data_IF_418460840307
#
_entry.id   IF_418460840307
#
_cell.length_a   1.000
_cell.length_b   1.000
_cell.length_c   1.000
_cell.angle_alpha   90.00
_cell.angle_beta   90.00
_cell.angle_gamma   90.00
#
_symmetry.space_group_name_H-M   'P 1'
#
loop_
_entity.id
_entity.type
_entity.pdbx_description
1 polymer ?
#
# COMPACT_ATOMS: atom_id res chain seq x y z
N UNK A 1 4.79 11.34 36.18
CA UNK A 1 3.98 11.73 34.67
C UNK A 1 4.76 11.17 33.60
N UNK A 2 3.46 10.41 32.85
CA UNK A 2 3.80 9.68 31.29
C UNK A 2 3.44 10.80 30.46
N UNK A 3 4.56 11.03 29.85
CA UNK A 3 4.30 11.79 28.08
C UNK A 3 3.94 10.75 27.52
N UNK A 4 2.37 10.96 27.19
CA UNK A 4 1.30 10.33 25.80
C UNK A 4 1.98 11.40 24.68
N UNK A 5 2.62 10.48 23.89
CA UNK A 5 2.95 11.39 22.57
C UNK A 5 1.74 10.93 21.35
N UNK A 6 1.02 11.65 21.50
CA UNK A 6 0.28 11.19 19.84
C UNK A 6 0.37 12.05 18.94
N UNK A 7 0.79 10.26 17.94
CA UNK A 7 1.40 10.43 16.54
C UNK A 7 0.35 10.68 15.71
N UNK A 8 -0.25 12.24 15.43
CA UNK A 8 -0.90 12.63 14.23
C UNK A 8 -0.30 12.39 13.36
N UNK A 9 -0.72 11.42 12.33
CA UNK A 9 -0.71 10.80 11.24
C UNK A 9 -1.63 11.81 10.36
N UNK A 10 -0.61 13.04 9.37
CA UNK A 10 -1.55 13.76 8.53
C UNK A 10 -1.94 13.36 7.26
N UNK A 11 -3.75 12.81 6.93
CA UNK A 11 -3.61 12.60 5.24
C UNK A 11 -3.69 13.65 4.56
N UNK A 12 -2.44 13.91 3.83
CA UNK A 12 -2.21 15.04 2.89
C UNK A 12 -2.74 14.49 1.94
N UNK A 13 -4.47 15.03 1.62
CA UNK A 13 -5.25 15.30 0.60
C UNK A 13 -4.57 15.99 -0.83
N UNK A 14 -3.79 15.60 -1.47
CA UNK A 14 -3.24 16.62 -2.57
C UNK A 14 -3.95 16.84 -3.51
N UNK A 15 -4.52 17.82 -3.69
CA UNK A 15 -5.37 18.50 -4.80
C UNK A 15 -4.02 20.07 -5.13
N UNK A 16 -3.50 19.62 -6.95
CA UNK A 16 -2.84 20.17 -7.47
C UNK A 16 -1.94 19.50 -8.29
N UNK A 17 -1.84 20.13 -9.63
CA UNK A 17 -2.39 20.40 -11.00
C UNK A 17 -1.77 19.97 -12.08
N UNK A 18 -2.65 20.26 -13.10
CA UNK A 18 -1.94 20.55 -14.76
C UNK A 18 -0.97 20.14 -15.46
N UNK A 19 -0.65 19.02 -16.11
CA UNK A 19 0.39 18.75 -16.84
C UNK A 19 0.01 17.37 -17.65
N UNK A 20 -0.27 17.76 -18.99
CA UNK A 20 -0.78 16.08 -20.02
C UNK A 20 0.29 15.20 -20.75
N UNK A 21 0.27 13.69 -19.51
CA UNK A 21 0.75 13.06 -20.09
C UNK A 21 -0.19 11.72 -20.16
N UNK A 22 -0.45 10.87 -20.86
CA UNK A 22 -1.59 9.67 -20.57
C UNK A 22 -0.69 8.92 -19.77
N UNK A 23 -1.25 9.02 -18.38
CA UNK A 23 -0.77 8.22 -17.30
C UNK A 23 -1.48 7.51 -17.68
N UNK A 24 -1.48 5.95 -17.76
CA UNK A 24 -2.13 5.10 -17.21
C UNK A 24 -2.43 4.45 -15.49
N UNK A 25 -3.60 5.55 -15.12
CA UNK A 25 -3.87 5.72 -13.77
C UNK A 25 -4.57 4.84 -13.70
N UNK A 26 -4.48 3.45 -12.74
CA UNK A 26 -4.87 2.63 -12.27
C UNK A 26 -6.55 3.26 -11.84
N UNK A 27 -8.03 3.06 -12.26
CA UNK A 27 -9.24 2.88 -11.82
C UNK A 27 -9.09 2.54 -10.53
N UNK A 28 -9.37 2.97 -9.14
CA UNK A 28 -9.42 2.59 -7.95
C UNK A 28 -10.62 1.92 -7.40
N UNK A 29 -10.57 0.80 -6.59
CA UNK A 29 -11.71 0.17 -6.58
C UNK A 29 -11.70 -0.08 -4.90
N UNK A 30 -12.38 0.52 -4.06
CA UNK A 30 -12.21 0.61 -2.77
C UNK A 30 -11.11 0.78 -2.13
N UNK A 31 -9.68 1.55 -3.00
CA UNK A 31 -8.77 1.58 -2.31
C UNK A 31 -7.97 2.96 -2.07
N UNK A 32 -6.58 2.66 -2.51
CA UNK A 32 -6.20 3.63 -2.57
C UNK A 32 -4.46 3.99 -3.23
N UNK A 33 -4.07 4.99 -3.05
CA UNK A 33 -3.03 4.88 -4.56
C UNK A 33 -1.61 6.14 -3.64
N UNK A 34 -0.10 5.63 -3.05
CA UNK A 34 0.76 6.91 -2.42
C UNK A 34 1.67 7.09 -3.89
N UNK A 35 2.07 8.18 -3.89
CA UNK A 35 3.18 8.82 -4.37
C UNK A 35 4.87 8.44 -3.63
N UNK A 36 5.52 7.16 -4.42
CA UNK A 36 6.60 6.93 -3.60
C UNK A 36 7.91 7.42 -4.30
N UNK A 37 8.29 8.53 -4.82
CA UNK A 37 9.22 9.42 -5.08
C UNK A 37 10.94 9.05 -4.07
N UNK A 38 9.82 9.89 -2.86
CA UNK A 38 10.96 10.09 -1.96
C UNK A 38 11.47 9.02 -0.75
N UNK A 39 10.89 7.57 -1.04
CA UNK A 39 10.94 6.79 0.07
C UNK A 39 12.63 5.86 -0.18
N UNK A 40 13.05 6.09 0.99
CA UNK A 40 14.08 5.45 1.17
C UNK A 40 13.69 3.83 1.88
N UNK A 41 13.25 3.02 0.47
CA UNK A 41 12.87 1.84 1.18
C UNK A 41 11.12 1.25 0.90
N UNK A 42 11.13 0.24 1.76
CA UNK A 42 9.21 -0.13 1.73
C UNK A 42 8.82 0.48 3.06
N UNK A 43 7.77 0.81 2.98
CA UNK A 43 7.16 1.15 4.00
C UNK A 43 5.77 0.17 4.12
N UNK A 44 5.69 -0.28 5.34
CA UNK A 44 4.68 -1.11 5.88
C UNK A 44 3.49 -0.87 6.51
N UNK A 45 2.15 -1.29 6.15
CA UNK A 45 0.83 -0.74 7.34
C UNK A 45 1.33 -1.34 8.22
N UNK A 46 1.41 -0.63 9.23
CA UNK A 46 1.62 -1.78 10.44
C UNK A 46 -0.14 -2.24 10.82
N UNK A 47 -0.19 -3.46 11.56
CA UNK A 47 -0.76 -4.15 12.08
C UNK A 47 -0.64 -4.07 13.70
N UNK A 48 -2.20 -3.20 14.03
CA UNK A 48 -1.82 -2.52 15.45
C UNK A 48 -2.05 -3.99 16.17
N UNK A 49 -0.95 -3.96 17.58
CA UNK A 49 -0.72 -5.36 18.29
C UNK A 49 -1.94 -6.17 18.45
N UNK A 50 -1.88 -7.18 18.11
CA UNK A 50 -2.90 -8.16 18.38
C UNK A 50 -1.94 -8.19 19.80
N UNK A 51 -4.02 -8.49 20.91
CA UNK A 51 -4.14 -8.69 22.47
C UNK A 51 -2.99 -10.18 22.52
N UNK A 52 -1.96 -10.55 22.52
CA UNK A 52 -1.61 -11.74 22.74
C UNK A 52 -2.07 -12.06 24.18
N UNK A 53 -3.19 -12.79 24.17
CA UNK A 53 -3.10 -13.87 25.68
C UNK A 53 -1.92 -14.03 26.26
N UNK A 54 -1.80 -14.14 27.57
CA UNK A 54 -0.42 -14.69 27.97
C UNK A 54 -0.22 -16.29 27.91
N UNK A 55 -0.97 -17.02 27.75
CA UNK A 55 -0.79 -18.12 27.37
C UNK A 55 -0.79 -18.32 25.91
N UNK A 56 -0.30 -17.63 25.03
CA UNK A 56 0.63 -17.72 23.82
C UNK A 56 0.06 -18.87 22.78
N UNK A 57 -1.17 -19.40 23.07
CA UNK A 57 -1.50 -20.25 21.88
C UNK A 57 -2.58 -20.47 20.68
N UNK A 58 -3.21 -18.48 20.87
CA UNK A 58 -4.26 -17.75 19.78
C UNK A 58 -3.64 -16.80 19.08
N UNK A 59 -3.09 -17.45 18.13
CA UNK A 59 -3.07 -16.31 16.97
C UNK A 59 -4.54 -16.14 16.20
N UNK A 60 -5.21 -14.82 16.92
CA UNK A 60 -6.37 -14.81 16.28
C UNK A 60 -6.11 -14.37 14.70
N UNK A 61 -6.72 -15.13 13.62
CA UNK A 61 -6.37 -14.25 12.44
C UNK A 61 -6.54 -12.62 12.14
N UNK A 62 -5.70 -12.41 11.88
CA UNK A 62 -5.74 -10.83 11.75
C UNK A 62 -7.29 -10.41 10.74
N UNK A 63 -7.82 -10.02 11.34
CA UNK A 63 -9.29 -9.87 10.70
C UNK A 63 -9.47 -8.79 9.80
N UNK A 64 -8.72 -7.54 10.37
CA UNK A 64 -8.28 -6.31 9.71
C UNK A 64 -6.90 -5.75 9.53
N UNK A 65 -6.52 -4.87 8.40
CA UNK A 65 -5.06 -4.29 8.85
C UNK A 65 -5.61 -2.24 8.39
N UNK A 66 -4.37 -2.22 9.00
CA UNK A 66 -4.85 -0.66 9.23
C UNK A 66 -5.39 0.11 7.80
N UNK A 67 -4.79 -0.57 6.57
CA UNK A 67 -5.35 -0.32 5.05
C UNK A 67 -6.33 -0.67 4.76
N UNK A 68 -7.17 0.12 5.05
CA UNK A 68 -8.72 -0.56 4.37
C UNK A 68 -9.18 -2.26 4.55
N UNK A 69 -8.71 -2.43 5.74
CA UNK A 69 -9.17 -3.69 5.63
C UNK A 69 -8.42 -4.88 5.51
N UNK A 70 -6.46 -4.68 4.79
CA UNK A 70 -5.66 -5.20 4.59
C UNK A 70 -4.47 -4.71 5.15
N UNK A 71 -3.39 -5.57 4.53
CA UNK A 71 -1.87 -5.16 5.09
C UNK A 71 -1.21 -4.59 3.28
N UNK A 72 -1.08 -3.44 3.41
CA UNK A 72 -0.31 -3.05 1.99
C UNK A 72 1.57 -2.51 2.61
N UNK A 73 2.33 -2.83 1.43
CA UNK A 73 3.88 -2.85 1.18
C UNK A 73 4.03 -2.06 0.12
N UNK A 74 4.85 -1.38 0.42
CA UNK A 74 4.39 0.10 -0.71
C UNK A 74 6.10 0.67 -0.69
N UNK A 75 6.23 1.22 -2.01
CA UNK A 75 7.69 2.23 -2.37
C UNK A 75 8.67 1.68 -3.16
N UNK A 76 9.97 2.09 -2.98
CA UNK A 76 11.03 2.18 -3.97
C UNK A 76 12.43 1.45 -3.35
N UNK A 77 13.17 0.70 -4.19
CA UNK A 77 14.52 0.34 -3.71
C UNK A 77 14.49 0.70 -4.95
N UNK A 78 16.82 0.20 -4.92
CA UNK A 78 17.23 1.06 -5.99
C UNK A 78 17.17 0.84 -7.29
N UNK A 79 16.29 -0.29 -7.89
CA UNK A 79 15.98 -0.55 -9.10
C UNK A 79 14.35 -0.66 -9.28
N UNK A 80 13.44 -0.59 -8.43
CA UNK A 80 12.00 -0.75 -8.60
C UNK A 80 11.25 0.06 -7.95
N UNK A 81 9.72 0.27 -8.30
CA UNK A 81 8.70 0.91 -7.77
C UNK A 81 7.77 -0.96 -7.06
N UNK A 82 7.23 -0.40 -6.08
CA UNK A 82 7.18 -1.99 -5.24
C UNK A 82 5.47 -1.50 -4.77
N UNK A 83 4.76 -2.94 -5.26
CA UNK A 83 3.71 -2.27 -4.21
C UNK A 83 2.74 -4.04 -3.80
N UNK A 84 3.01 -4.37 -2.69
CA UNK A 84 1.93 -5.73 -2.44
C UNK A 84 0.72 -5.62 -1.55
N UNK A 85 -0.18 -6.02 -1.60
CA UNK A 85 -1.71 -5.69 -0.95
C UNK A 85 -2.02 -7.25 -0.82
N UNK A 86 -2.53 -7.53 0.45
CA UNK A 86 -3.55 -8.63 0.97
C UNK A 86 -4.53 -7.78 1.69
N UNK A 87 -5.88 -8.49 1.59
CA UNK A 87 -7.38 -7.58 2.13
C UNK A 87 -7.11 -8.96 3.09
N UNK A 88 -7.28 -9.24 3.99
CA UNK A 88 -7.96 -9.89 4.82
C UNK A 88 -9.30 -10.99 4.88
N UNK A 89 -10.17 -9.99 4.38
CA UNK A 89 -11.76 -10.85 4.01
C UNK A 89 -12.37 -10.55 2.82
N UNK A 90 -11.63 -10.13 1.89
CA UNK A 90 -11.46 -9.11 0.58
C UNK A 90 -10.47 -9.79 -0.21
N UNK A 91 -10.83 -9.70 -1.78
CA UNK A 91 -10.50 -9.98 -2.60
C UNK A 91 -9.30 -8.77 -2.91
N UNK A 92 -8.03 -8.77 -2.66
CA UNK A 92 -7.03 -7.74 -2.71
C UNK A 92 -6.15 -7.83 -3.97
N UNK A 93 -6.15 -6.18 -4.57
CA UNK A 93 -5.04 -6.10 -5.97
C UNK A 93 -3.99 -5.18 -5.31
N UNK A 94 -2.69 -5.16 -5.68
CA UNK A 94 -1.91 -4.28 -6.23
C UNK A 94 -1.40 -4.06 -7.15
N UNK A 95 -1.25 -2.66 -7.57
CA UNK A 95 -0.37 -2.42 -9.01
C UNK A 95 0.50 -1.12 -8.79
N UNK A 96 1.27 -0.75 -9.99
CA UNK A 96 2.58 0.00 -9.56
C UNK A 96 2.35 1.10 -10.98
N UNK A 97 2.58 2.25 -10.95
CA UNK A 97 3.11 2.66 -12.09
C UNK A 97 4.59 3.24 -12.36
N UNK A 98 5.25 4.20 -13.08
CA UNK A 98 6.49 4.93 -13.77
C UNK A 98 5.95 6.25 -14.13
N UNK A 99 7.57 7.17 -14.29
CA UNK A 99 7.26 8.37 -14.85
C UNK A 99 6.72 8.18 -16.49
N UNK A 100 6.69 6.99 -16.79
CA UNK A 100 6.85 6.39 -18.46
C UNK A 100 5.71 5.96 -18.48
N UNK A 101 4.37 5.68 -18.31
CA UNK A 101 3.66 5.00 -17.96
C UNK A 101 3.62 3.43 -17.86
N UNK A 102 4.87 2.77 -17.70
CA UNK A 102 4.82 1.47 -17.31
C UNK A 102 4.26 0.98 -16.10
N UNK A 103 3.18 0.19 -16.45
CA UNK A 103 2.13 -0.17 -15.27
C UNK A 103 2.09 -1.42 -15.62
N UNK A 104 2.47 -2.11 -14.14
CA UNK A 104 1.74 -3.78 -13.86
C UNK A 104 0.97 -3.65 -12.66
N UNK A 105 0.12 -4.93 -12.70
CA UNK A 105 -0.16 -5.49 -11.62
C UNK A 105 -0.34 -6.96 -11.31
N UNK A 106 -0.34 -7.10 -10.06
CA UNK A 106 -0.42 -8.75 -9.46
C UNK A 106 -1.52 -9.39 -9.54
N UNK A 107 -2.33 -8.83 -10.15
CA UNK A 107 -3.75 -9.38 -10.55
C UNK A 107 -4.76 -9.39 -9.37
N UNK A 108 -6.00 -9.53 -9.18
CA UNK A 108 -6.91 -9.66 -7.94
C UNK A 108 -6.32 -11.21 -7.15
N UNK A 109 -6.21 -11.27 -5.80
CA UNK A 109 -5.70 -12.55 -5.18
C UNK A 109 -6.88 -12.65 -4.31
N UNK A 110 -7.27 -13.61 -3.70
CA UNK A 110 -8.76 -14.51 -2.99
C UNK A 110 -7.91 -13.77 -1.13
N UNK A 111 -8.55 -13.53 -0.35
CA UNK A 111 -8.58 -13.06 0.92
C UNK A 111 -7.26 -13.65 1.55
N UNK A 112 -6.68 -13.07 2.39
CA UNK A 112 -5.41 -13.39 2.86
C UNK A 112 -4.13 -14.10 2.05
N UNK A 113 -4.02 -13.51 0.73
CA UNK A 113 -3.06 -13.42 -0.44
C UNK A 113 -2.72 -12.65 -0.94
N UNK A 114 -1.07 -12.17 -0.61
CA UNK A 114 -0.74 -11.27 -1.44
C UNK A 114 -0.93 -10.80 -2.76
N UNK A 115 -1.39 -9.59 -2.97
CA UNK A 115 -1.22 -9.65 -4.87
C UNK A 115 0.23 -8.84 -5.03
N UNK A 116 0.90 -8.58 -5.70
CA UNK A 116 2.05 -8.34 -5.76
C UNK A 116 2.27 -7.32 -7.19
N UNK A 117 2.84 -6.47 -7.13
CA UNK A 117 3.33 -5.34 -8.70
C UNK A 117 4.54 -4.97 -8.15
N UNK A 118 5.37 -5.04 -9.62
CA UNK A 118 6.96 -4.32 -9.76
C UNK A 118 6.80 -3.72 -10.92
N UNK A 119 8.01 -2.51 -11.06
CA UNK A 119 7.78 -2.04 -12.52
C UNK A 119 9.41 -0.81 -11.80
N UNK A 120 10.34 -0.92 -13.07
CA UNK A 120 11.14 0.19 -12.79
C UNK A 120 11.24 1.45 -12.07
N UNK A 121 12.23 1.69 -11.37
CA UNK A 121 12.38 2.97 -10.87
C UNK A 121 12.45 3.94 -11.79
N UNK A 122 11.94 4.99 -11.91
CA UNK A 122 12.31 6.06 -12.58
C UNK A 122 12.41 7.32 -11.51
N UNK A 123 13.13 8.42 -11.37
CA UNK A 123 13.52 9.63 -10.75
C UNK A 123 12.95 10.24 -10.01
N UNK A 124 11.08 10.07 -10.87
CA UNK A 124 10.21 10.73 -10.61
C UNK A 124 9.26 9.99 -10.82
N UNK A 125 7.66 10.57 -10.62
CA UNK A 125 6.20 10.00 -11.06
C UNK A 125 5.84 8.71 -10.83
N UNK A 126 6.75 8.07 -9.75
CA UNK A 126 6.12 6.62 -9.33
C UNK A 126 5.32 6.57 -8.45
N UNK A 127 4.48 6.03 -9.02
CA UNK A 127 3.16 5.63 -8.12
C UNK A 127 2.91 4.00 -7.74
N UNK A 128 2.12 3.87 -6.24
CA UNK A 128 2.02 2.15 -5.98
C UNK A 128 0.43 2.18 -5.36
N UNK A 129 -0.34 1.60 -5.77
CA UNK A 129 -2.00 1.02 -5.93
C UNK A 129 -2.18 -0.05 -4.94
N UNK A 130 -3.04 0.08 -4.17
CA UNK A 130 -4.03 -1.20 -3.49
C UNK A 130 -5.00 -0.84 -3.98
N UNK A 131 -6.24 -2.27 -4.25
CA UNK A 131 -7.73 -2.60 -4.67
C UNK A 131 -8.10 -3.86 -3.78
N UNK A 132 -9.70 -3.24 -3.19
CA UNK A 132 -10.19 -4.51 -2.78
C UNK A 132 -11.82 -4.56 -3.40
N UNK A 133 -11.83 -6.07 -3.65
CA UNK A 133 -13.75 -5.94 -3.49
C UNK A 133 -14.26 -7.38 -2.85
#
# INVERSE_FOLDING_TARGET
>A
MSKTIILSSLLALGISGIGGIASADEGIINGGSENVNNYNGLVRSEVSEQNVTKDGTTLKSIETGPISGGYWIRGTNSYYVISKYKHYKRSGKASVVNKYGEFRNGGWKRPDVFSSAKVRKTFGGNKAYYNHK
#
